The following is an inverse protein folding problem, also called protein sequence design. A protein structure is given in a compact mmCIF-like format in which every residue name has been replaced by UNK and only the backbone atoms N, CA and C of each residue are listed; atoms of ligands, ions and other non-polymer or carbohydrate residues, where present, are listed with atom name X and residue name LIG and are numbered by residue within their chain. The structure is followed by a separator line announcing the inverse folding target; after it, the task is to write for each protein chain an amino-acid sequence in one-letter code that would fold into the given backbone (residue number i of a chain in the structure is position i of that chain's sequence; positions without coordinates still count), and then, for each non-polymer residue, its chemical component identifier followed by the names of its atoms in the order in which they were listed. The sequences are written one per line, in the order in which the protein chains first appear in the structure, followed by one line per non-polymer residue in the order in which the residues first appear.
data_IF_330356606906
#
_entry.id   IF_330356606906
#
_cell.length_a   1.000
_cell.length_b   1.000
_cell.length_c   1.000
_cell.angle_alpha   90.00
_cell.angle_beta   90.00
_cell.angle_gamma   90.00
#
_symmetry.space_group_name_H-M   'P 1'
#
loop_
_entity.id
_entity.type
_entity.pdbx_description
1 polymer ?
#
# COMPACT_ATOMS: atom_id res chain seq x y z
N UNK A 1 -6.66 -3.39 29.36
CA UNK A 1 -6.21 -2.71 29.69
C UNK A 1 -4.63 -2.35 28.71
N UNK A 2 -4.55 -3.50 27.66
CA UNK A 2 -3.79 -3.05 26.46
C UNK A 2 -4.47 -3.05 25.19
N UNK A 3 -5.69 -2.99 24.77
CA UNK A 3 -6.66 -2.32 24.12
C UNK A 3 -6.97 -0.95 23.63
N UNK A 4 -7.06 -0.38 25.36
CA UNK A 4 -7.18 1.31 25.60
C UNK A 4 -6.08 1.90 25.78
N UNK A 5 -5.28 1.35 25.30
CA UNK A 5 -3.81 1.79 25.53
C UNK A 5 -3.57 2.06 23.57
N UNK A 6 -3.62 1.11 23.05
CA UNK A 6 -3.80 1.32 21.28
C UNK A 6 -4.02 2.33 20.50
N UNK A 7 -5.88 1.72 21.25
CA UNK A 7 -6.73 3.13 20.65
C UNK A 7 -6.58 4.51 20.98
N UNK A 8 -6.27 4.33 22.18
CA UNK A 8 -5.65 6.14 22.45
C UNK A 8 -4.42 6.96 22.02
N UNK A 9 -3.84 5.81 21.16
CA UNK A 9 -2.05 5.96 20.52
C UNK A 9 -2.42 6.51 19.21
N UNK A 10 -3.36 5.58 18.68
CA UNK A 10 -3.53 5.67 17.14
C UNK A 10 -4.92 6.89 16.84
N UNK A 11 -5.65 7.01 18.06
CA UNK A 11 -6.22 8.18 17.47
C UNK A 11 -5.94 9.30 17.64
N UNK A 12 -5.10 9.65 18.98
CA UNK A 12 -4.38 10.56 18.91
C UNK A 12 -3.74 10.99 17.46
N UNK A 13 -3.01 10.38 17.01
CA UNK A 13 -1.71 10.09 15.84
C UNK A 13 -2.48 10.60 15.00
N UNK A 14 -4.04 10.01 14.28
CA UNK A 14 -4.95 10.66 13.28
C UNK A 14 -5.47 11.88 13.41
N UNK A 15 -5.13 12.29 14.66
CA UNK A 15 -5.57 13.96 14.93
C UNK A 15 -4.62 14.72 14.90
N UNK A 16 -3.36 14.13 14.37
CA UNK A 16 -2.19 15.55 14.18
C UNK A 16 -2.63 15.91 12.73
N UNK A 17 -2.27 17.32 12.96
CA UNK A 17 -2.17 18.44 11.80
C UNK A 17 -1.52 17.84 10.40
N UNK A 18 -0.21 17.21 10.93
CA UNK A 18 0.49 16.81 9.89
C UNK A 18 -0.34 15.43 8.85
N UNK A 19 -0.83 14.34 9.64
CA UNK A 19 -1.32 13.42 9.23
C UNK A 19 -2.76 13.89 8.34
N UNK A 20 -3.56 15.07 8.69
CA UNK A 20 -4.46 15.45 8.32
C UNK A 20 -3.86 16.27 6.85
N UNK A 21 -3.10 16.81 7.06
CA UNK A 21 -2.22 17.50 5.46
C UNK A 21 -2.08 15.78 4.65
N UNK A 22 -1.47 15.30 4.79
CA UNK A 22 -1.39 14.40 3.92
C UNK A 22 -2.33 13.56 3.59
N UNK A 23 -3.74 13.59 4.47
CA UNK A 23 -4.59 12.40 3.48
C UNK A 23 -5.14 13.32 3.02
N UNK A 24 -5.44 14.88 3.20
CA UNK A 24 -6.55 15.73 2.37
C UNK A 24 -5.72 16.04 1.16
N UNK A 25 -4.60 16.35 1.24
CA UNK A 25 -3.22 16.72 -0.25
C UNK A 25 -3.65 15.56 -0.74
N UNK A 26 -3.87 14.61 -0.92
CA UNK A 26 -3.41 12.93 -1.33
C UNK A 26 -4.75 12.43 -1.95
N UNK A 27 -5.49 12.77 -0.83
CA UNK A 27 -7.14 12.77 -1.87
C UNK A 27 -7.64 13.59 -2.60
N UNK A 28 -6.97 14.78 -2.59
CA UNK A 28 -7.17 16.27 -3.63
C UNK A 28 -6.36 15.55 -4.94
N UNK A 29 -5.27 15.04 -4.90
CA UNK A 29 -4.90 14.81 -5.97
C UNK A 29 -5.37 13.78 -6.67
N UNK A 30 -5.46 12.66 -5.58
CA UNK A 30 -6.49 11.66 -6.27
C UNK A 30 -7.56 11.48 -7.29
N UNK A 31 -8.47 12.59 -6.42
CA UNK A 31 -9.85 13.40 -7.23
C UNK A 31 -9.53 13.77 -8.16
N UNK A 32 -8.67 14.78 -8.41
CA UNK A 32 -7.74 15.57 -9.68
C UNK A 32 -7.60 15.08 -10.99
N UNK A 33 -6.72 13.91 -10.62
CA UNK A 33 -6.27 12.85 -11.70
C UNK A 33 -7.67 12.01 -11.91
N UNK A 34 -8.18 11.25 -11.06
CA UNK A 34 -9.51 10.59 -11.52
C UNK A 34 -10.31 11.39 -12.64
N UNK A 35 -10.42 13.03 -12.36
CA UNK A 35 -11.03 13.76 -13.17
C UNK A 35 -10.29 13.72 -14.43
N UNK A 36 -9.03 13.78 -14.34
CA UNK A 36 -8.35 13.76 -15.85
C UNK A 36 -8.48 12.22 -16.80
N UNK A 37 -8.36 11.07 -16.17
CA UNK A 37 -8.08 10.19 -16.36
C UNK A 37 -9.48 9.06 -16.34
N UNK A 38 -10.50 9.71 -16.81
CA UNK A 38 -11.76 9.16 -16.42
C UNK A 38 -11.73 7.62 -16.97
N UNK A 39 -10.94 6.77 -17.50
CA UNK A 39 -10.76 5.34 -17.52
C UNK A 39 -9.46 4.34 -16.56
N UNK A 40 -10.08 3.55 -16.32
CA UNK A 40 -9.04 2.49 -15.67
C UNK A 40 -7.59 2.19 -16.43
N UNK A 41 -6.62 2.76 -16.25
CA UNK A 41 -5.65 2.41 -17.71
C UNK A 41 -5.31 0.93 -17.28
N UNK A 42 -5.20 0.37 -18.46
CA UNK A 42 -4.76 -1.47 -18.61
C UNK A 42 -3.63 -1.74 -19.45
N UNK A 43 -3.12 -2.55 -18.94
CA UNK A 43 -2.00 -3.05 -19.59
C UNK A 43 -1.67 -4.20 -19.82
N UNK A 44 -0.80 -5.02 -20.54
CA UNK A 44 -1.20 -6.46 -20.86
C UNK A 44 -1.13 -7.19 -19.74
N UNK A 45 0.10 -6.83 -18.75
CA UNK A 45 -0.49 -7.40 -17.66
C UNK A 45 -1.79 -7.73 -16.81
N UNK A 46 -2.52 -6.27 -16.88
CA UNK A 46 -3.68 -6.11 -16.06
C UNK A 46 -4.64 -7.23 -16.37
N UNK A 47 -4.50 -7.86 -17.78
CA UNK A 47 -5.68 -8.81 -17.94
C UNK A 47 -5.25 -10.17 -17.84
N UNK A 48 -3.85 -10.50 -17.63
CA UNK A 48 -3.74 -11.74 -16.68
C UNK A 48 -4.01 -11.39 -15.32
N UNK A 49 -3.56 -10.68 -14.22
CA UNK A 49 -4.23 -10.62 -13.34
C UNK A 49 -5.44 -10.78 -12.64
N UNK A 50 -6.57 -10.14 -14.12
CA UNK A 50 -7.87 -10.01 -13.41
C UNK A 50 -8.62 -11.61 -13.86
N UNK A 51 -7.99 -12.19 -14.89
CA UNK A 51 -8.15 -13.65 -15.53
C UNK A 51 -8.18 -14.07 -13.84
N UNK A 52 -6.77 -14.19 -13.04
CA UNK A 52 -6.59 -15.14 -12.46
C UNK A 52 -7.78 -14.69 -11.04
N UNK A 53 -7.46 -13.03 -10.76
CA UNK A 53 -8.86 -12.94 -9.75
C UNK A 53 -10.02 -13.64 -10.51
N UNK A 54 -10.54 -13.41 -11.23
CA UNK A 54 -11.65 -14.17 -11.29
C UNK A 54 -11.76 -15.51 -11.34
N UNK A 55 -10.50 -16.25 -11.65
CA UNK A 55 -10.72 -17.70 -11.38
C UNK A 55 -10.83 -18.04 -9.90
N UNK A 56 -9.81 -17.22 -9.31
CA UNK A 56 -10.03 -17.11 -7.69
C UNK A 56 -11.37 -17.37 -7.34
N UNK A 57 -12.31 -16.26 -7.66
CA UNK A 57 -13.67 -15.82 -6.96
C UNK A 57 -14.87 -17.27 -7.51
N UNK A 58 -14.20 -17.53 -8.99
CA UNK A 58 -14.78 -18.68 -9.06
C UNK A 58 -14.23 -20.42 -8.43
N UNK A 59 -13.90 -20.17 -7.35
CA UNK A 59 -12.77 -20.92 -6.87
C UNK A 59 -12.55 -22.38 -7.84
N UNK A 60 -12.02 -21.93 -9.39
CA UNK A 60 -11.77 -22.99 -10.51
C UNK A 60 -10.14 -22.79 -10.71
N UNK A 61 -9.29 -23.22 -10.49
CA UNK A 61 -7.87 -23.09 -10.44
C UNK A 61 -7.44 -24.16 -11.58
N UNK A 62 -8.46 -24.98 -12.13
CA UNK A 62 -8.59 -26.29 -13.21
C UNK A 62 -7.49 -25.11 -14.77
N UNK A 63 -6.87 -26.09 -14.76
CA UNK A 63 -5.64 -25.29 -16.27
C UNK A 63 -4.94 -24.50 -15.77
N UNK A 64 -4.95 -23.90 -14.91
CA UNK A 64 -4.11 -22.74 -14.62
C UNK A 64 -2.69 -22.89 -14.72
N UNK A 65 -1.59 -22.21 -15.28
CA UNK A 65 -0.73 -22.99 -15.54
C UNK A 65 0.35 -22.20 -14.89
N UNK A 66 0.41 -20.90 -13.31
CA UNK A 66 1.09 -20.77 -12.88
C UNK A 66 1.59 -19.37 -13.62
N UNK A 67 1.33 -18.76 -14.29
CA UNK A 67 1.56 -17.64 -14.98
C UNK A 67 1.65 -16.09 -14.33
N UNK A 68 1.26 -16.22 -13.39
CA UNK A 68 0.89 -15.25 -12.61
C UNK A 68 0.45 -15.39 -11.08
N UNK A 69 1.94 -14.58 -9.94
CA UNK A 69 1.72 -15.07 -8.92
C UNK A 69 0.43 -14.55 -8.08
N UNK A 70 -0.27 -14.88 -6.97
CA UNK A 70 -1.37 -14.90 -6.38
C UNK A 70 -1.50 -13.50 -5.85
N UNK A 71 -0.48 -12.95 -4.94
CA UNK A 71 -0.52 -11.79 -4.47
C UNK A 71 -1.52 -10.41 -5.05
N UNK A 72 -1.21 -10.15 -6.32
CA UNK A 72 -2.09 -9.04 -6.19
C UNK A 72 -3.33 -9.35 -6.97
N UNK A 73 -3.39 -10.35 -7.64
CA UNK A 73 -4.57 -11.03 -7.78
C UNK A 73 -5.52 -10.99 -6.67
N UNK A 74 -5.29 -11.80 -5.42
CA UNK A 74 -5.84 -11.53 -4.02
C UNK A 74 -6.52 -10.11 -3.66
N UNK A 75 -5.86 -8.86 -4.10
CA UNK A 75 -6.24 -7.68 -3.92
C UNK A 75 -7.24 -7.65 -5.09
N UNK A 76 -7.02 -8.20 -6.13
CA UNK A 76 -8.08 -8.11 -6.82
C UNK A 76 -9.86 -8.70 -6.86
N UNK A 77 -9.46 -10.25 -6.13
CA UNK A 77 -10.47 -11.38 -5.46
C UNK A 77 -11.30 -10.16 -4.44
N UNK A 78 -10.91 -9.92 -3.48
CA UNK A 78 -11.64 -8.82 -2.13
C UNK A 78 -12.30 -7.31 -3.19
N UNK A 79 -11.58 -7.30 -3.98
CA UNK A 79 -12.35 -6.13 -4.97
C UNK A 79 -13.41 -6.74 -6.15
N UNK A 80 -14.06 -7.89 -5.50
CA UNK A 80 -14.34 -8.67 -6.69
C UNK A 80 -14.83 -8.70 -8.06
N UNK A 81 -13.47 -8.67 -8.42
CA UNK A 81 -12.95 -8.65 -9.70
C UNK A 81 -13.46 -6.91 -10.57
N UNK A 82 -14.53 -5.93 -9.82
CA UNK A 82 -14.59 -4.85 -10.00
C UNK A 82 -13.50 -3.72 -10.48
N UNK A 83 -13.33 -2.97 -11.09
CA UNK A 83 -12.46 -2.09 -11.71
C UNK A 83 -11.98 -1.17 -10.74
N UNK A 84 -13.13 -0.44 -10.31
CA UNK A 84 -13.07 0.69 -9.25
C UNK A 84 -13.12 0.68 -8.20
N UNK A 85 -13.10 -0.40 -7.81
CA UNK A 85 -13.15 -1.32 -6.24
C UNK A 85 -11.42 -0.80 -6.65
N UNK A 86 -11.28 -1.91 -7.03
CA UNK A 86 -9.51 -2.47 -6.76
C UNK A 86 -8.72 -0.81 -6.79
N UNK A 87 -9.49 0.17 -7.86
CA UNK A 87 -8.57 1.62 -7.75
C UNK A 87 -8.54 2.01 -6.66
N UNK A 88 -10.14 2.16 -5.90
CA UNK A 88 -9.96 2.80 -4.50
C UNK A 88 -9.45 2.41 -3.68
N UNK A 89 -9.57 0.66 -3.58
CA UNK A 89 -8.33 0.48 -2.34
C UNK A 89 -6.76 0.38 -3.18
N UNK A 90 -6.57 0.50 -3.97
CA UNK A 90 -5.18 1.24 -4.49
C UNK A 90 -4.77 2.57 -4.15
N UNK A 91 -5.78 3.77 -4.37
CA UNK A 91 -5.95 4.94 -3.37
C UNK A 91 -5.44 4.79 -1.81
N UNK A 92 -6.20 4.02 -1.39
CA UNK A 92 -6.64 3.93 -0.01
C UNK A 92 -5.39 3.59 0.52
N UNK A 93 -4.40 2.69 -0.21
CA UNK A 93 -2.99 1.81 0.24
C UNK A 93 -1.98 3.11 -0.53
N UNK A 94 -1.80 3.74 -0.91
CA UNK A 94 -1.11 5.05 -1.25
C UNK A 94 -0.92 6.29 -0.51
N UNK A 95 -2.43 6.25 0.45
CA UNK A 95 -2.11 7.15 1.35
C UNK A 95 -1.76 6.70 2.58
N UNK A 96 -2.12 5.43 3.06
CA UNK A 96 -1.39 4.74 3.98
C UNK A 96 0.27 4.00 3.98
N UNK A 97 0.63 4.06 2.69
CA UNK A 97 2.26 4.48 2.06
C UNK A 97 2.67 5.62 2.49
N UNK A 98 2.23 6.73 2.01
CA UNK A 98 2.56 8.22 2.50
C UNK A 98 2.76 8.42 3.95
N UNK A 99 1.39 7.71 4.74
CA UNK A 99 1.42 8.00 6.17
C UNK A 99 2.53 6.80 6.81
N UNK A 100 2.69 5.78 6.55
CA UNK A 100 4.02 5.16 6.73
C UNK A 100 5.59 5.57 6.71
N UNK A 101 5.51 6.35 5.51
CA UNK A 101 6.92 7.24 5.15
C UNK A 101 7.26 8.38 5.98
N UNK A 102 5.98 9.07 6.72
CA UNK A 102 5.85 10.31 6.98
C UNK A 102 6.53 9.64 8.81
N UNK A 103 5.75 8.75 8.97
CA UNK A 103 6.35 7.92 10.14
C UNK A 103 8.01 7.24 10.22
N UNK A 104 8.33 6.82 9.04
CA UNK A 104 9.71 6.55 8.73
C UNK A 104 10.48 7.58 9.05
N UNK A 105 10.14 8.41 8.06
CA UNK A 105 11.28 10.10 8.70
C UNK A 105 11.43 10.19 10.11
N UNK A 106 10.18 10.25 10.83
CA UNK A 106 10.16 10.59 12.85
C UNK A 106 10.89 9.54 13.18
N UNK A 107 10.98 8.27 12.72
CA UNK A 107 11.84 7.45 13.39
C UNK A 107 13.70 7.87 12.80
N UNK A 108 13.74 8.71 11.80
CA UNK A 108 15.20 8.99 11.59
C UNK A 108 15.19 10.50 12.05
N UNK A 109 14.66 10.63 13.14
CA UNK A 109 14.80 11.76 13.42
C UNK A 109 14.95 13.39 13.17
N UNK A 110 14.22 13.30 11.53
CA UNK A 110 13.62 14.49 11.44
C UNK A 110 12.07 14.77 11.97
N UNK A 111 12.42 16.46 11.55
CA UNK A 111 11.40 17.11 12.69
C UNK A 111 9.92 17.05 11.50
N UNK A 112 8.78 17.00 12.37
CA UNK A 112 7.40 17.10 11.93
C UNK A 112 7.35 17.54 10.45
N UNK A 113 8.01 19.03 10.06
CA UNK A 113 7.58 19.81 8.88
C UNK A 113 8.61 19.51 7.95
N UNK A 114 9.65 18.58 8.33
CA UNK A 114 10.54 17.93 7.15
C UNK A 114 10.23 16.98 6.87
N UNK A 115 9.98 16.25 7.86
CA UNK A 115 9.05 14.69 7.34
C UNK A 115 7.86 14.70 6.52
N UNK A 116 6.59 16.38 6.80
CA UNK A 116 5.82 16.64 5.78
C UNK A 116 6.10 16.48 4.32
N UNK A 117 7.11 17.86 4.76
CA UNK A 117 7.65 18.30 2.92
C UNK A 117 7.99 17.15 2.08
N UNK A 118 8.74 16.39 3.11
CA UNK A 118 9.32 15.16 2.12
C UNK A 118 8.50 14.25 1.77
N UNK A 119 7.00 13.83 2.49
CA UNK A 119 6.52 13.05 1.84
C UNK A 119 5.21 13.25 1.14
N UNK A 120 5.16 15.06 1.21
CA UNK A 120 4.20 15.46 0.27
C UNK A 120 5.15 15.30 -1.18
N UNK A 121 6.52 15.83 -0.73
CA UNK A 121 7.24 15.91 -2.31
C UNK A 121 7.57 14.60 -2.84
N UNK A 122 7.28 13.62 -2.04
CA UNK A 122 7.31 11.88 -2.56
C UNK A 122 5.82 11.43 -3.23
N UNK A 123 5.01 12.66 -2.59
CA UNK A 123 3.79 12.09 -2.62
C UNK A 123 3.20 13.04 -4.18
N UNK A 124 3.43 13.95 -4.58
CA UNK A 124 4.00 14.59 -5.97
C UNK A 124 4.21 13.55 -7.21
N UNK A 125 4.79 12.88 -6.78
CA UNK A 125 5.40 12.39 -8.02
C UNK A 125 4.09 11.79 -8.72
N UNK A 126 4.16 12.09 -10.24
CA UNK A 126 2.83 11.55 -10.91
C UNK A 126 2.81 9.83 -11.45
N UNK A 127 4.04 9.73 -11.47
CA UNK A 127 3.92 8.20 -11.34
C UNK A 127 3.22 7.35 -10.00
N UNK A 128 3.70 7.56 -8.96
CA UNK A 128 3.10 7.23 -7.96
C UNK A 128 1.36 6.98 -7.96
N UNK A 129 0.71 8.31 -8.92
CA UNK A 129 -0.75 8.13 -8.83
C UNK A 129 -1.24 7.44 -10.28
N UNK A 130 -0.11 7.23 -10.82
CA UNK A 130 -0.56 6.29 -12.62
C UNK A 130 -0.47 5.11 -12.36
N UNK A 131 0.52 4.14 -11.52
CA UNK A 131 0.37 3.36 -10.82
C UNK A 131 -1.15 2.88 -9.86
N UNK A 132 -1.66 3.96 -9.24
CA UNK A 132 -2.62 3.76 -8.49
C UNK A 132 -4.33 4.02 -8.99
N UNK A 133 -4.18 4.29 -10.21
CA UNK A 133 -4.93 4.51 -11.29
C UNK A 133 -4.71 3.15 -12.27
N UNK A 134 -4.04 2.08 -12.29
CA UNK A 134 -3.54 1.41 -13.18
C UNK A 134 -4.00 0.15 -12.48
N UNK A 135 -4.21 -1.21 -12.98
CA UNK A 135 -4.60 -2.77 -12.39
C UNK A 135 -3.09 -3.09 -12.77
N UNK A 136 -2.14 -2.69 -11.49
CA UNK A 136 -0.46 -2.94 -11.45
C UNK A 136 0.02 -3.59 -10.27
N UNK A 137 1.01 -4.16 -10.04
CA UNK A 137 0.98 -4.51 -8.78
C UNK A 137 2.08 -3.23 -8.02
N UNK A 138 2.94 -2.50 -8.57
CA UNK A 138 3.78 -1.32 -8.41
C UNK A 138 3.28 -0.73 -6.92
N UNK A 139 2.09 -0.41 -6.90
CA UNK A 139 1.07 0.03 -5.67
C UNK A 139 1.17 -0.56 -4.58
N UNK A 140 0.57 -1.68 -4.80
CA UNK A 140 0.51 -3.20 -3.40
C UNK A 140 2.17 -3.15 -2.86
N UNK A 141 3.24 -3.64 -3.59
CA UNK A 141 4.56 -3.67 -3.79
C UNK A 141 5.22 -2.56 -2.85
N UNK A 142 5.17 -1.24 -3.36
CA UNK A 142 5.41 -0.05 -2.84
C UNK A 142 4.78 -0.24 -1.33
N UNK A 143 3.76 -0.16 -1.16
CA UNK A 143 2.99 -0.37 0.11
C UNK A 143 3.76 -1.48 1.42
N UNK A 144 3.74 -2.56 0.74
CA UNK A 144 4.59 -3.76 1.79
C UNK A 144 5.89 -3.13 1.79
N UNK A 145 6.69 -2.70 1.05
CA UNK A 145 8.27 -2.71 0.97
C UNK A 145 7.90 -1.41 2.24
N UNK A 146 7.30 -0.33 1.90
CA UNK A 146 6.83 0.39 3.25
C UNK A 146 6.65 0.85 4.86
N UNK A 147 5.58 -0.64 4.52
CA UNK A 147 5.55 -1.61 6.02
C UNK A 147 6.99 -2.25 6.17
N UNK A 148 7.54 -2.86 5.63
CA UNK A 148 8.90 -3.31 6.21
C UNK A 148 9.92 -2.24 6.42
N UNK A 149 10.11 -1.30 5.86
CA UNK A 149 11.22 -0.08 6.70
C UNK A 149 10.66 0.70 7.95
N UNK A 150 9.32 0.77 7.34
CA UNK A 150 8.78 1.44 8.87
C UNK A 150 8.88 0.45 10.27
N UNK A 151 8.57 -0.91 10.06
CA UNK A 151 9.11 -2.10 10.97
C UNK A 151 10.49 -2.20 11.43
N UNK A 152 11.13 -2.09 10.69
CA UNK A 152 12.80 -2.00 10.59
C UNK A 152 13.55 -1.19 11.24
N UNK A 153 12.90 0.36 11.04
CA UNK A 153 13.46 1.46 11.67
C UNK A 153 12.64 1.60 13.07
N UNK A 154 11.27 0.55 13.11
CA UNK A 154 10.63 1.25 14.88
C UNK A 154 11.68 -0.49 15.90
N UNK A 155 12.34 -1.24 14.75
CA UNK A 155 12.88 -2.36 15.97
C UNK A 155 14.44 -1.79 15.98
N UNK A 156 15.14 -1.33 15.66
CA UNK A 156 15.81 -0.48 15.56
C UNK A 156 16.27 0.32 16.73
N UNK A 157 14.73 1.29 16.96
CA UNK A 157 14.71 2.05 18.14
C UNK A 157 14.49 1.87 19.55
N UNK A 158 13.70 0.56 19.18
CA UNK A 158 13.48 -0.36 20.32
C UNK A 158 13.68 -1.51 20.72
N UNK A 159 13.24 -1.94 21.59
CA UNK A 159 14.18 -3.41 22.30
C UNK A 159 13.49 -4.70 20.80
N UNK A 160 13.90 -5.50 21.11
CA UNK A 160 14.33 -6.67 19.46
C UNK A 160 12.67 -7.63 20.02
N UNK A 161 12.41 -7.45 19.09
CA UNK A 161 10.57 -8.24 19.50
C UNK A 161 10.30 -9.15 18.22
N UNK A 162 10.73 -10.35 18.67
CA UNK A 162 10.28 -11.65 17.71
C UNK A 162 8.75 -11.94 17.35
N UNK A 163 7.72 -11.11 17.68
CA UNK A 163 6.70 -10.90 17.09
C UNK A 163 6.64 -9.94 16.01
N UNK A 164 7.06 -9.25 16.08
CA UNK A 164 7.63 -8.26 14.88
C UNK A 164 8.71 -8.60 13.97
N UNK A 165 9.64 -9.28 14.53
CA UNK A 165 10.12 -9.50 13.36
C UNK A 165 9.62 -11.07 12.49
N UNK A 166 9.16 -11.59 13.10
CA UNK A 166 7.80 -12.76 12.66
C UNK A 166 6.74 -11.87 11.32
N UNK A 167 6.44 -11.03 11.81
CA UNK A 167 5.82 -10.18 11.59
C UNK A 167 6.37 -9.84 9.80
N UNK A 168 7.61 -8.78 10.12
CA UNK A 168 8.61 -8.77 9.01
C UNK A 168 8.59 -9.79 7.70
N UNK A 169 8.92 -11.05 8.45
CA UNK A 169 8.78 -12.63 7.69
C UNK A 169 7.62 -12.48 6.61
N UNK A 170 6.43 -12.58 7.44
CA UNK A 170 5.55 -12.66 6.55
C UNK A 170 5.22 -11.46 5.70
N UNK A 171 5.37 -10.21 5.95
CA UNK A 171 5.43 -9.28 5.09
C UNK A 171 5.97 -9.62 4.17
N UNK A 172 7.47 -9.89 4.03
CA UNK A 172 8.39 -10.29 3.41
C UNK A 172 7.83 -11.03 2.40
N UNK A 173 7.33 -12.27 2.83
CA UNK A 173 6.92 -13.68 2.34
C UNK A 173 5.57 -13.01 1.38
N UNK A 174 4.52 -12.32 1.68
CA UNK A 174 3.83 -11.91 0.83
C UNK A 174 4.35 -10.93 -0.75
N UNK A 175 5.54 -10.29 0.06
CA UNK A 175 6.19 -9.36 -1.22
C UNK A 175 5.99 -10.25 -2.09
N UNK A 176 7.11 -11.08 -1.95
CA UNK A 176 7.32 -12.26 -3.30
C UNK A 176 6.25 -12.88 -3.65
N UNK A 177 4.94 -13.17 -2.77
CA UNK A 177 3.89 -13.35 -3.80
C UNK A 177 3.01 -12.38 -4.67
N UNK A 178 3.93 -11.17 -4.24
CA UNK A 178 3.20 -10.19 -5.42
C UNK A 178 3.95 -9.79 -6.39
N UNK A 179 5.41 -10.12 -6.00
CA UNK A 179 6.76 -9.22 -6.72
C UNK A 179 7.72 -10.62 -6.66
N UNK A 180 7.02 -11.65 -7.53
CA UNK A 180 8.31 -12.71 -7.78
C UNK A 180 9.97 -12.33 -7.57
N UNK A 181 10.35 -10.85 -8.39
CA UNK A 181 11.63 -10.21 -8.21
C UNK A 181 12.23 -10.30 -6.88
N UNK A 182 11.46 -10.44 -5.75
CA UNK A 182 12.01 -10.07 -4.42
C UNK A 182 12.25 -11.43 -3.94
N UNK A 183 12.44 -12.53 -4.24
CA UNK A 183 12.40 -13.87 -3.84
C UNK A 183 14.13 -13.89 -4.29
#
# INVERSE_FOLDING_TARGET
MFETLINHRWLRFIKSKEIRILIVVGLLFRFLLSLCYMNVSQFPDSSSFMVLAKRMLDFNLVDYTGERSPGYPLLLFFAFGFKPLAILYQFAIGILTSILWFKTLLNFDYNKKQSLWITLFMQSFIHVYFYETSILIETLSLFLVSIVFYLLTTNYIEEKNVKKDLFIGCVLGFLVLVKPFFA
#
